data_IF_615655063105
#
_entry.id   IF_615655063105
#
_cell.length_a   1.000
_cell.length_b   1.000
_cell.length_c   1.000
_cell.angle_alpha   90.00
_cell.angle_beta   90.00
_cell.angle_gamma   90.00
#
_symmetry.space_group_name_H-M   'P 1'
#
loop_
_entity.id
_entity.type
_entity.pdbx_description
1 polymer ?
#
# COMPACT_ATOMS: atom_id res chain seq x y z
N UNK A 1 -0.42 -13.22 21.55
CA UNK A 1 0.87 -13.94 21.95
C UNK A 1 1.13 -15.56 21.95
N UNK A 2 1.68 -16.09 21.33
CA UNK A 2 3.28 -15.76 19.97
C UNK A 2 2.69 -14.77 19.28
N UNK A 3 2.98 -13.92 18.33
CA UNK A 3 3.17 -13.50 17.16
C UNK A 3 4.16 -13.11 16.50
N UNK A 4 4.48 -13.51 15.21
CA UNK A 4 5.10 -13.32 14.02
C UNK A 4 4.75 -12.21 12.98
N UNK A 5 5.01 -11.09 12.67
CA UNK A 5 4.69 -9.79 11.78
C UNK A 5 4.98 -10.39 10.68
N UNK A 6 4.72 -9.17 10.10
CA UNK A 6 5.03 -9.30 8.36
C UNK A 6 3.79 -9.56 7.47
N UNK A 7 3.38 -8.36 6.71
CA UNK A 7 2.43 -8.37 6.00
C UNK A 7 2.69 -7.96 4.51
N UNK A 8 4.05 -7.41 4.12
CA UNK A 8 4.52 -7.35 2.90
C UNK A 8 5.30 -8.30 2.09
N UNK A 9 4.98 -9.47 1.53
CA UNK A 9 5.60 -10.84 1.23
C UNK A 9 5.46 -11.17 0.17
N UNK A 10 6.82 -11.35 -0.37
CA UNK A 10 7.04 -11.95 -1.54
C UNK A 10 7.79 -13.08 -1.25
N UNK A 11 7.64 -13.76 -2.40
CA UNK A 11 8.17 -15.40 -2.20
C UNK A 11 7.90 -15.89 -3.24
N UNK A 12 8.07 -17.61 -3.63
CA UNK A 12 8.32 -18.23 -4.90
C UNK A 12 7.12 -19.31 -4.15
N UNK A 13 5.94 -19.73 -5.33
CA UNK A 13 5.23 -20.89 -4.80
C UNK A 13 5.72 -22.11 -4.79
N UNK A 14 5.66 -22.90 -3.48
CA UNK A 14 6.18 -24.47 -3.44
C UNK A 14 5.14 -25.37 -3.65
N UNK A 15 4.11 -25.14 -3.34
CA UNK A 15 2.37 -25.92 -3.64
C UNK A 15 1.59 -25.27 -3.67
N UNK A 16 0.48 -25.69 -4.58
CA UNK A 16 -1.04 -25.46 -5.18
C UNK A 16 -1.70 -26.04 -4.55
N UNK A 17 -3.08 -25.68 -4.25
CA UNK A 17 -4.24 -27.02 -3.77
C UNK A 17 -4.93 -27.26 -5.01
N UNK A 18 -5.65 -28.37 -5.15
CA UNK A 18 -6.42 -28.88 -6.12
C UNK A 18 -7.32 -28.06 -6.83
N UNK A 19 -7.91 -27.41 -6.55
CA UNK A 19 -8.55 -26.37 -6.91
C UNK A 19 -8.19 -24.76 -7.89
N UNK A 20 -6.75 -24.65 -7.52
CA UNK A 20 -5.93 -23.84 -7.50
C UNK A 20 -5.83 -23.84 -9.09
N UNK A 21 -6.16 -22.74 -9.90
CA UNK A 21 -5.78 -22.60 -10.89
C UNK A 21 -4.91 -21.17 -11.63
N UNK A 22 -5.22 -20.59 -10.78
CA UNK A 22 -4.53 -18.82 -11.12
C UNK A 22 -2.99 -19.10 -10.97
N UNK A 23 -2.16 -19.98 -10.14
CA UNK A 23 -1.21 -19.98 -9.92
C UNK A 23 -0.24 -21.56 -10.22
N UNK A 24 0.96 -21.22 -10.28
CA UNK A 24 1.80 -22.92 -10.49
C UNK A 24 2.69 -22.28 -9.47
N UNK A 25 3.61 -24.06 -9.35
CA UNK A 25 4.93 -23.68 -9.12
C UNK A 25 5.69 -23.32 -9.25
N UNK A 26 6.91 -22.62 -8.62
CA UNK A 26 8.42 -21.70 -9.23
C UNK A 26 7.19 -19.96 -9.68
N UNK A 27 6.36 -19.59 -9.74
CA UNK A 27 5.50 -18.04 -10.04
C UNK A 27 6.29 -17.95 -8.71
N UNK A 28 6.19 -16.47 -9.09
CA UNK A 28 6.86 -15.45 -8.02
C UNK A 28 5.40 -14.37 -7.71
N UNK A 29 4.57 -14.69 -6.17
CA UNK A 29 4.34 -13.91 -5.92
C UNK A 29 4.13 -12.72 -4.59
N UNK A 30 3.16 -12.63 -4.49
CA UNK A 30 2.97 -11.22 -3.11
C UNK A 30 1.63 -11.90 -2.08
N UNK A 31 1.88 -11.70 -1.26
CA UNK A 31 0.46 -11.27 -0.28
C UNK A 31 0.56 -10.25 0.56
N UNK A 32 -0.46 -9.74 0.59
CA UNK A 32 -0.55 -8.12 1.45
C UNK A 32 -1.04 -8.60 2.97
N UNK A 33 -1.67 -7.36 3.67
CA UNK A 33 -2.34 -6.85 5.14
C UNK A 33 -3.54 -8.38 4.90
N UNK A 34 -4.47 -8.98 4.07
CA UNK A 34 -5.43 -9.47 4.36
C UNK A 34 -4.80 -11.03 3.58
N UNK A 35 -5.50 -12.41 4.81
CA UNK A 35 -5.66 -13.49 4.41
C UNK A 35 -6.40 -14.17 4.10
N UNK A 36 -7.81 -13.90 4.51
CA UNK A 36 -9.23 -14.16 4.29
C UNK A 36 -10.31 -13.08 4.33
N UNK A 37 -11.37 -13.20 3.78
CA UNK A 37 -12.65 -12.90 3.94
C UNK A 37 -13.82 -13.80 3.90
N UNK A 38 -15.57 -13.08 4.40
CA UNK A 38 -16.38 -14.12 4.03
C UNK A 38 -16.99 -14.58 2.46
N UNK A 39 -16.33 -14.03 1.99
CA UNK A 39 -16.67 -14.19 0.49
C UNK A 39 -18.01 -14.12 -0.14
N UNK A 40 -18.92 -13.48 0.77
CA UNK A 40 -20.18 -13.46 0.18
C UNK A 40 -21.27 -11.81 0.77
N UNK A 41 -20.12 -10.93 1.68
CA UNK A 41 -21.24 -9.59 2.00
C UNK A 41 -20.57 -8.77 0.70
N UNK A 42 -21.61 -7.50 0.38
CA UNK A 42 -22.06 -6.50 -0.31
C UNK A 42 -19.92 -6.37 -0.43
N UNK A 43 -19.33 -5.70 -0.08
CA UNK A 43 -18.23 -5.57 0.19
C UNK A 43 -17.11 -6.70 -0.94
N UNK A 44 -17.29 -7.77 -0.25
CA UNK A 44 -16.49 -9.32 -0.97
C UNK A 44 -17.45 -9.55 -2.44
N UNK A 45 -18.36 -8.94 -2.71
CA UNK A 45 -19.04 -9.75 -4.16
C UNK A 45 -18.49 -7.87 -4.84
N UNK A 46 -17.95 -6.90 -4.41
CA UNK A 46 -17.15 -5.89 -5.40
C UNK A 46 -16.03 -5.74 -5.21
N UNK A 47 -15.47 -7.03 -5.09
CA UNK A 47 -13.67 -6.94 -4.60
C UNK A 47 -13.00 -5.21 -3.98
N UNK A 48 -13.83 -5.58 -3.06
CA UNK A 48 -13.72 -4.46 -1.49
C UNK A 48 -13.38 -5.58 -0.14
N UNK A 49 -12.69 -7.00 -0.62
CA UNK A 49 -13.02 -7.48 0.38
C UNK A 49 -12.10 -6.72 1.57
N UNK A 50 -11.39 -5.71 1.87
CA UNK A 50 -10.37 -4.68 2.66
C UNK A 50 -11.75 -4.25 3.54
N UNK A 51 -12.92 -4.16 2.71
CA UNK A 51 -14.52 -3.34 3.98
C UNK A 51 -15.31 -4.42 4.12
N UNK A 52 -14.85 -5.74 4.14
CA UNK A 52 -15.71 -6.94 4.44
C UNK A 52 -15.67 -6.94 6.55
N UNK A 53 -16.66 -6.86 6.89
CA UNK A 53 -16.48 -6.96 8.16
C UNK A 53 -15.89 -8.58 8.98
N UNK A 54 -15.73 -9.18 8.08
CA UNK A 54 -14.92 -10.45 8.83
C UNK A 54 -13.84 -10.78 7.80
N UNK A 55 -13.08 -9.75 7.59
CA UNK A 55 -11.76 -9.98 6.95
C UNK A 55 -10.81 -10.13 7.78
N UNK A 56 -9.91 -11.22 7.70
CA UNK A 56 -8.71 -11.75 8.39
C UNK A 56 -7.50 -11.27 7.90
N UNK A 57 -6.41 -11.08 9.02
CA UNK A 57 -5.58 -10.08 8.56
C UNK A 57 -4.40 -11.13 8.98
N UNK A 58 -2.79 -10.89 8.01
CA UNK A 58 -1.54 -11.93 7.65
C UNK A 58 -1.13 -12.24 9.07
N UNK A 59 -1.12 -11.93 9.74
CA UNK A 59 -1.01 -12.06 11.29
C UNK A 59 -2.09 -11.60 12.76
N UNK A 60 -1.75 -11.50 13.56
CA UNK A 60 -2.26 -11.53 15.11
C UNK A 60 -3.91 -11.61 14.91
N UNK A 61 -4.58 -12.53 13.90
CA UNK A 61 -5.53 -13.06 13.50
C UNK A 61 -5.92 -14.15 13.99
N UNK A 62 -7.49 -14.83 13.79
CA UNK A 62 -7.84 -16.09 13.84
C UNK A 62 -8.45 -16.20 12.44
N UNK A 63 -7.39 -17.39 11.82
CA UNK A 63 -7.80 -17.58 10.64
C UNK A 63 -8.94 -19.25 10.66
N UNK A 64 -9.67 -19.17 9.44
CA UNK A 64 -11.02 -20.07 9.41
C UNK A 64 -10.76 -21.61 10.11
N UNK A 65 -10.05 -21.93 10.28
CA UNK A 65 -9.37 -23.32 11.23
C UNK A 65 -9.44 -23.28 12.21
N UNK A 66 -9.59 -22.34 13.15
CA UNK A 66 -9.20 -21.66 14.62
C UNK A 66 -7.70 -21.55 14.72
N UNK A 67 -7.04 -21.24 14.20
CA UNK A 67 -5.22 -21.26 14.14
C UNK A 67 -5.25 -20.10 14.08
N UNK A 68 -4.26 -19.52 15.26
CA UNK A 68 -3.26 -17.71 15.23
C UNK A 68 -2.88 -17.91 13.64
N UNK A 69 -3.13 -16.62 12.83
CA UNK A 69 -2.39 -16.42 11.81
C UNK A 69 -0.81 -15.83 12.01
N UNK A 70 -0.31 -16.39 11.29
CA UNK A 70 1.62 -15.64 11.47
C UNK A 70 2.06 -15.49 10.12
N UNK A 71 2.94 -13.86 10.30
CA UNK A 71 2.84 -13.23 9.37
C UNK A 71 4.19 -14.04 8.48
N UNK A 72 4.80 -13.00 7.07
CA UNK A 72 5.67 -13.53 6.53
C UNK A 72 7.25 -13.74 7.30
N UNK A 73 7.19 -12.92 8.21
CA UNK A 73 8.87 -13.59 9.03
C UNK A 73 8.85 -14.38 9.74
N UNK A 74 9.02 -15.31 8.46
CA UNK A 74 9.04 -16.98 8.74
C UNK A 74 9.45 -18.05 6.92
N UNK A 75 9.77 -19.12 7.50
CA UNK A 75 10.09 -19.65 6.18
C UNK A 75 9.29 -19.81 4.94
N UNK A 76 8.15 -20.15 5.48
CA UNK A 76 6.75 -20.04 4.53
C UNK A 76 5.83 -19.81 5.20
N UNK A 77 4.74 -19.17 4.53
CA UNK A 77 3.26 -19.19 4.62
C UNK A 77 2.31 -20.23 3.87
N UNK A 78 1.32 -20.43 3.69
CA UNK A 78 -0.06 -20.87 3.47
C UNK A 78 -0.81 -19.86 3.59
N UNK A 79 -1.65 -19.34 2.06
CA UNK A 79 -2.51 -18.21 2.00
C UNK A 79 -3.25 -18.70 1.05
N UNK A 80 -4.47 -18.51 1.31
CA UNK A 80 -6.19 -18.91 0.43
C UNK A 80 -5.63 -17.95 -1.34
N UNK A 81 -5.66 -18.45 -2.05
CA UNK A 81 -5.67 -18.49 -3.51
C UNK A 81 -5.76 -16.34 -3.71
N UNK A 82 -7.07 -16.16 -3.63
CA UNK A 82 -8.04 -15.01 -3.67
C UNK A 82 -7.04 -14.17 -2.65
N UNK A 83 -6.10 -13.68 -2.38
CA UNK A 83 -5.41 -13.17 -1.17
C UNK A 83 -3.86 -13.08 -1.61
N UNK A 84 -3.90 -13.86 -2.54
CA UNK A 84 -2.48 -14.01 -3.76
C UNK A 84 -2.26 -12.91 -5.00
N UNK A 85 -1.51 -12.32 -4.87
CA UNK A 85 -1.32 -11.38 -6.18
C UNK A 85 0.13 -12.26 -7.12
N UNK A 86 -0.11 -12.06 -8.31
CA UNK A 86 0.95 -12.38 -9.22
C UNK A 86 1.90 -10.93 -9.00
N UNK A 87 2.82 -11.42 -9.33
CA UNK A 87 4.08 -10.12 -9.34
C UNK A 87 4.55 -10.33 -11.19
N UNK A 88 4.22 -8.91 -11.57
CA UNK A 88 4.49 -8.63 -13.22
C UNK A 88 6.45 -8.96 -13.29
N UNK A 89 6.33 -9.70 -14.00
CA UNK A 89 7.56 -9.91 -14.73
C UNK A 89 8.98 -8.92 -15.13
N UNK A 90 9.76 -9.03 -14.29
CA UNK A 90 11.35 -7.58 -14.17
C UNK A 90 11.02 -7.09 -13.14
N UNK A 91 10.15 -7.20 -12.14
CA UNK A 91 10.45 -6.32 -10.64
C UNK A 91 11.09 -7.64 -10.04
N UNK A 92 11.88 -6.67 -8.59
CA UNK A 92 13.03 -6.96 -8.00
C UNK A 92 11.83 -7.45 -6.90
N UNK A 93 11.92 -8.68 -6.31
CA UNK A 93 10.89 -8.95 -4.73
C UNK A 93 10.97 -7.74 -3.71
N UNK A 94 12.28 -7.24 -3.64
CA UNK A 94 12.54 -6.37 -2.65
C UNK A 94 11.96 -4.67 -3.26
N UNK A 95 11.56 -4.55 -4.26
CA UNK A 95 11.15 -3.52 -4.61
C UNK A 95 9.24 -4.04 -4.57
N UNK A 96 8.76 -4.97 -5.08
CA UNK A 96 7.62 -5.36 -4.73
C UNK A 96 6.82 -4.91 -3.23
N UNK A 97 7.86 -5.62 -2.26
CA UNK A 97 7.27 -6.09 -0.96
C UNK A 97 6.44 -4.81 -0.63
N UNK A 98 6.81 -3.38 -0.47
CA UNK A 98 6.36 -2.08 0.13
C UNK A 98 5.37 -2.02 -0.79
N UNK A 99 4.96 -2.27 -2.00
CA UNK A 99 4.08 -2.12 -2.43
C UNK A 99 2.37 -2.68 -2.21
N UNK A 100 2.71 -3.83 -1.53
CA UNK A 100 1.70 -4.56 -0.92
C UNK A 100 0.98 -4.50 0.26
N UNK A 101 1.44 -3.25 1.22
CA UNK A 101 0.77 -2.52 1.71
C UNK A 101 1.08 -1.59 1.70
N UNK A 102 2.24 -0.30 1.51
CA UNK A 102 2.10 1.36 1.82
C UNK A 102 1.62 1.70 0.14
N UNK A 103 2.19 0.93 -0.76
CA UNK A 103 1.94 1.29 -2.31
C UNK A 103 0.27 1.72 -1.99
N UNK A 104 -0.20 0.28 -2.27
CA UNK A 104 -2.02 -0.12 -2.49
C UNK A 104 -2.50 0.66 -1.37
N UNK A 105 -1.77 1.29 -0.23
CA UNK A 105 -2.71 2.00 0.18
C UNK A 105 -2.96 3.39 -0.02
N UNK A 106 -2.25 4.13 -0.64
CA UNK A 106 -2.39 5.40 -1.44
C UNK A 106 -2.63 5.16 -2.70
N UNK A 107 -2.44 4.07 -3.66
CA UNK A 107 -2.93 3.98 -5.09
C UNK A 107 -4.65 3.88 -4.57
N UNK A 108 -5.25 3.29 -3.65
CA UNK A 108 -6.69 2.90 -3.30
C UNK A 108 -7.29 4.10 -3.45
N UNK A 109 -7.09 5.16 -2.55
CA UNK A 109 -7.67 6.69 -2.36
C UNK A 109 -7.52 6.92 -3.86
N UNK A 110 -6.86 7.64 -4.47
CA UNK A 110 -6.15 8.09 -5.62
C UNK A 110 -7.23 7.30 -6.77
N UNK A 111 -7.25 6.15 -6.94
CA UNK A 111 -8.28 5.81 -7.68
C UNK A 111 -9.64 5.55 -7.99
N UNK A 112 -9.52 5.35 -5.92
CA UNK A 112 -11.36 5.53 -5.87
C UNK A 112 -12.00 7.16 -5.77
N UNK A 113 -10.92 8.04 -6.18
CA UNK A 113 -11.77 9.64 -5.73
C UNK A 113 -11.64 9.74 -7.63
N UNK A 114 -11.20 9.25 -8.27
CA UNK A 114 -10.71 9.38 -9.37
C UNK A 114 -9.93 10.16 -9.98
N UNK A 115 -8.37 10.86 -9.00
CA UNK A 115 -7.78 11.01 -9.24
C UNK A 115 -6.23 10.37 -9.66
N UNK A 116 -6.82 9.54 -10.88
CA UNK A 116 -5.96 9.22 -11.52
C UNK A 116 -5.56 10.06 -13.29
N UNK A 117 -6.34 10.90 -13.17
CA UNK A 117 -5.74 12.14 -14.39
C UNK A 117 -4.63 12.82 -14.04
N UNK A 118 -3.77 13.35 -15.17
CA UNK A 118 -2.65 14.43 -15.01
C UNK A 118 -3.12 15.71 -15.18
N UNK A 119 -1.86 16.31 -14.53
CA UNK A 119 -2.10 18.05 -14.25
C UNK A 119 -2.72 18.13 -13.22
N UNK A 120 -3.36 17.23 -11.83
CA UNK A 120 -3.97 17.38 -10.78
C UNK A 120 -2.86 17.73 -9.37
N UNK A 121 -3.04 18.81 -8.26
CA UNK A 121 -2.16 19.23 -7.70
C UNK A 121 -2.53 18.35 -6.33
N UNK A 122 -1.40 17.65 -5.83
CA UNK A 122 -1.18 16.59 -4.74
C UNK A 122 -0.37 17.10 -3.20
N UNK A 123 -1.23 17.11 -2.19
CA UNK A 123 -0.62 17.50 -1.15
C UNK A 123 0.22 15.95 -0.28
N UNK A 124 1.18 15.98 -0.24
CA UNK A 124 1.29 14.77 0.33
C UNK A 124 1.95 15.30 1.57
N UNK A 125 1.28 15.02 2.85
CA UNK A 125 1.14 15.13 4.44
C UNK A 125 1.98 14.12 5.07
N UNK A 126 3.11 14.42 5.59
CA UNK A 126 3.90 13.52 6.10
C UNK A 126 4.91 12.40 5.27
N UNK A 127 5.99 12.11 5.47
CA UNK A 127 6.92 11.82 4.71
C UNK A 127 7.83 10.27 5.34
N UNK A 128 6.43 9.92 5.29
CA UNK A 128 7.30 8.38 6.11
C UNK A 128 7.43 7.23 4.78
N UNK A 129 7.11 5.51 5.45
CA UNK A 129 6.62 4.97 3.78
C UNK A 129 5.40 4.93 2.95
N UNK A 130 4.34 5.22 3.99
CA UNK A 130 3.10 5.83 3.06
C UNK A 130 3.15 6.81 1.94
N UNK A 131 4.39 7.87 2.81
CA UNK A 131 4.18 9.23 2.46
C UNK A 131 5.04 8.79 1.34
N UNK A 132 5.92 7.93 1.38
CA UNK A 132 6.85 7.99 0.18
C UNK A 132 6.48 7.66 -1.20
N UNK A 133 5.87 6.60 -1.07
CA UNK A 133 4.89 6.40 -1.66
C UNK A 133 3.59 7.19 -2.74
N UNK A 134 3.13 7.71 -1.34
CA UNK A 134 2.81 8.84 -2.07
C UNK A 134 2.88 10.15 -3.37
N UNK A 135 4.09 10.24 -2.75
CA UNK A 135 4.92 11.17 -3.80
C UNK A 135 5.17 10.38 -5.40
N UNK A 136 5.62 8.91 -5.08
CA UNK A 136 5.98 8.64 -6.51
C UNK A 136 5.06 8.33 -7.54
N UNK A 137 3.69 7.63 -6.98
CA UNK A 137 2.91 7.33 -7.19
C UNK A 137 1.67 8.54 -7.61
N UNK A 138 1.58 9.68 -7.37
CA UNK A 138 1.38 11.04 -7.96
C UNK A 138 1.84 11.29 -8.87
N UNK A 139 3.43 11.25 -8.68
CA UNK A 139 4.45 11.94 -9.54
C UNK A 139 4.22 11.10 -11.10
N UNK A 140 4.39 9.60 -11.14
CA UNK A 140 3.81 8.57 -11.85
C UNK A 140 2.20 8.85 -12.68
N UNK A 141 1.93 9.31 -11.84
CA UNK A 141 0.18 9.85 -12.63
C UNK A 141 0.27 11.37 -13.25
N UNK A 142 1.51 11.52 -13.22
CA UNK A 142 1.94 13.26 -13.86
C UNK A 142 1.01 14.25 -12.80
N UNK A 143 0.88 14.31 -11.82
CA UNK A 143 0.80 15.25 -10.59
C UNK A 143 1.50 15.72 -10.26
N UNK A 144 1.60 17.22 -10.32
CA UNK A 144 1.92 18.26 -9.35
C UNK A 144 2.38 18.21 -8.22
N UNK A 145 3.17 17.59 -7.30
CA UNK A 145 3.08 16.61 -5.88
C UNK A 145 3.87 17.83 -4.91
N UNK A 146 3.08 18.25 -3.72
CA UNK A 146 3.74 19.46 -2.46
C UNK A 146 4.05 18.11 -1.51
N UNK A 147 5.18 17.78 -0.64
CA UNK A 147 5.24 17.18 0.67
C UNK A 147 4.91 18.75 1.57
N UNK A 148 4.00 17.92 2.92
CA UNK A 148 4.17 19.05 3.80
C UNK A 148 4.60 18.48 4.52
N UNK A 149 5.42 18.71 5.78
CA UNK A 149 6.40 18.35 6.61
C UNK A 149 6.29 18.93 8.22
N UNK A 150 6.75 18.62 9.09
CA UNK A 150 6.84 19.59 10.34
C UNK A 150 7.89 20.17 10.49
N UNK A 151 9.25 19.97 9.58
CA UNK A 151 10.51 20.53 9.69
C UNK A 151 11.09 20.30 8.67
N UNK A 152 12.23 20.96 8.07
CA UNK A 152 12.98 20.77 6.94
C UNK A 152 13.77 19.46 6.47
N UNK A 153 13.75 18.69 7.53
CA UNK A 153 15.13 17.51 7.58
C UNK A 153 14.80 16.73 6.34
N UNK A 154 13.87 16.55 6.07
CA UNK A 154 12.95 15.72 4.87
C UNK A 154 12.84 16.59 3.19
N UNK A 155 13.36 17.25 3.38
CA UNK A 155 13.64 18.70 2.13
C UNK A 155 14.43 17.92 1.00
N UNK A 156 15.53 18.04 1.07
CA UNK A 156 16.52 16.90 0.44
C UNK A 156 15.95 15.65 -0.24
N UNK A 157 15.59 14.91 0.47
CA UNK A 157 14.94 13.48 0.30
C UNK A 157 13.56 13.75 -0.81
N UNK A 158 12.77 14.41 -0.77
CA UNK A 158 11.01 14.81 -0.75
C UNK A 158 11.49 15.39 -2.60
N UNK A 159 12.32 16.59 -2.79
CA UNK A 159 12.49 16.97 -3.79
C UNK A 159 13.41 16.23 -4.55
N UNK A 160 14.89 16.09 -4.37
CA UNK A 160 16.08 15.52 -4.94
C UNK A 160 15.96 13.85 -5.34
N UNK A 161 15.35 13.36 -4.30
CA UNK A 161 15.47 12.05 -4.43
C UNK A 161 13.40 11.14 -4.88
N UNK A 162 12.37 12.07 -4.46
CA UNK A 162 11.37 11.18 -4.96
C UNK A 162 10.76 12.14 -5.85
N UNK A 163 11.78 13.21 -6.19
CA UNK A 163 11.13 14.18 -7.25
C UNK A 163 9.69 15.28 -6.84
N UNK A 164 9.09 15.27 -5.75
CA UNK A 164 8.21 16.17 -5.73
C UNK A 164 8.24 17.85 -6.19
N UNK A 165 7.62 18.66 -6.47
CA UNK A 165 7.80 19.58 -7.30
C UNK A 165 7.83 20.71 -5.94
N UNK A 166 7.28 21.14 -5.05
CA UNK A 166 7.38 21.87 -3.65
C UNK A 166 7.55 20.81 -2.47
N UNK A 167 8.24 21.82 -1.41
CA UNK A 167 8.07 21.55 -0.03
C UNK A 167 7.29 22.48 1.04
N UNK A 168 6.66 22.33 1.90
CA UNK A 168 6.15 22.89 2.18
C UNK A 168 6.49 22.59 4.01
N UNK A 169 6.89 23.51 5.15
CA UNK A 169 7.26 23.55 6.34
C UNK A 169 5.76 23.76 6.98
N UNK A 170 4.73 22.93 7.67
CA UNK A 170 3.59 23.21 7.78
C UNK A 170 3.36 24.21 8.95
N UNK A 171 4.57 24.39 10.07
CA UNK A 171 4.67 25.29 10.89
C UNK A 171 4.95 27.37 10.10
N UNK A 172 5.57 27.17 9.07
CA UNK A 172 5.38 27.90 7.95
C UNK A 172 4.54 28.94 7.32
N UNK A 173 3.71 29.71 8.62
CA UNK A 173 2.25 30.73 8.11
C UNK A 173 2.65 30.72 6.91
N UNK A 174 3.24 31.90 6.56
CA UNK A 174 3.43 32.63 5.06
C UNK A 174 3.63 31.60 3.78
N UNK A 175 4.25 30.42 3.91
CA UNK A 175 4.18 29.43 3.03
C UNK A 175 2.40 28.93 3.10
N UNK A 176 2.36 28.46 4.01
CA UNK A 176 0.40 28.15 4.03
C UNK A 176 -0.06 28.77 3.91
N UNK A 177 0.05 30.10 3.96
CA UNK A 177 -1.06 31.18 3.26
C UNK A 177 -1.13 31.40 1.66
N UNK A 178 0.33 30.98 1.07
CA UNK A 178 0.74 31.35 -0.47
C UNK A 178 0.07 30.02 -1.07
N UNK A 179 0.06 28.93 -0.34
CA UNK A 179 -0.37 27.53 -0.63
C UNK A 179 -2.25 26.94 -0.64
N UNK A 180 -2.47 28.38 -0.21
CA UNK A 180 -4.17 28.10 -0.27
C UNK A 180 -4.90 28.04 -1.52
N UNK A 181 -5.89 27.21 -1.28
CA UNK A 181 -6.43 26.87 -2.55
C UNK A 181 -6.01 25.83 -3.61
N UNK A 182 -4.70 25.72 -3.79
CA UNK A 182 -3.83 25.22 -4.17
C UNK A 182 -3.84 24.17 -4.46
N UNK A 183 -4.51 23.01 -3.66
CA UNK A 183 -4.96 21.54 -4.34
C UNK A 183 -5.71 20.63 -4.04
N UNK A 184 -5.63 20.12 -4.69
CA UNK A 184 -6.97 19.34 -5.61
C UNK A 184 -7.14 17.93 -4.15
N UNK A 185 -6.22 17.49 -3.60
CA UNK A 185 -6.32 16.68 -2.58
C UNK A 185 -5.06 16.48 -2.01
N UNK A 186 -4.78 15.88 -0.78
CA UNK A 186 -4.09 15.64 0.21
C UNK A 186 -3.96 14.53 1.09
N UNK A 187 -3.33 13.54 0.96
CA UNK A 187 -2.52 12.13 1.50
C UNK A 187 -2.15 12.37 2.54
N UNK A 188 -3.13 12.40 3.92
CA UNK A 188 -2.46 12.28 4.93
C UNK A 188 -2.04 10.93 5.49
N UNK A 189 -0.53 10.96 6.06
CA UNK A 189 -0.08 9.68 6.31
C UNK A 189 0.56 9.99 7.59
N UNK A 190 0.40 10.97 8.42
CA UNK A 190 0.42 11.43 10.15
C UNK A 190 0.16 10.22 10.86
N UNK A 191 0.75 9.53 12.10
CA UNK A 191 -0.27 8.62 12.81
C UNK A 191 -0.73 9.22 13.90
#
# INVERSE_FOLDING_TARGET
>A
YPMVPGHEVVGEVLEIGSDVTKFAAGEIVGVGCLVGCCGSCRPCNTDREQYCPKKIWSYNDVYTDGNSTQGGFAGSIVVDQKFVVKIPDGMAAEQVAPLLCAGITVYSPLNHFGLTGSGLRGGVLGLGGVGHMGVKIAKAMGHHVTVISSSDKKKVEALEHLGADEYLVSSDAEGMLKAAESLDYIIDTVP
#
